data_IF_302046205849
#
_entry.id   IF_302046205849
#
_cell.length_a   1.000
_cell.length_b   1.000
_cell.length_c   1.000
_cell.angle_alpha   90.00
_cell.angle_beta   90.00
_cell.angle_gamma   90.00
#
_symmetry.space_group_name_H-M   'P 1'
#
loop_
_entity.id
_entity.type
_entity.pdbx_description
1 polymer ?
#
# COMPACT_ATOMS: atom_id res chain seq x y z
N UNK A 1 10.25 2.83 25.21
CA UNK A 1 10.20 2.10 24.05
C UNK A 1 8.68 1.83 23.34
N UNK A 2 8.97 2.34 22.04
CA UNK A 2 7.30 2.46 21.80
C UNK A 2 6.93 0.94 20.77
N UNK A 3 6.45 0.24 20.54
CA UNK A 3 6.09 -0.96 19.82
C UNK A 3 5.46 -0.36 18.72
N UNK A 4 5.63 -0.78 17.96
CA UNK A 4 4.79 -0.65 16.29
C UNK A 4 4.42 -1.84 16.26
N UNK A 5 2.61 -1.95 16.12
CA UNK A 5 2.12 -3.19 15.35
C UNK A 5 1.31 -2.53 14.07
N UNK A 6 1.82 -3.40 12.94
CA UNK A 6 1.52 -3.44 11.34
C UNK A 6 0.43 -4.56 10.92
N UNK A 7 -0.51 -4.69 10.86
CA UNK A 7 -1.05 -5.22 10.43
C UNK A 7 -1.86 -5.11 8.92
N UNK A 8 -0.78 -6.36 7.67
CA UNK A 8 -0.53 -5.79 6.62
C UNK A 8 -1.72 -5.84 5.83
N UNK A 9 -2.93 -6.41 6.67
CA UNK A 9 -4.29 -6.86 5.78
C UNK A 9 -4.95 -5.34 5.71
N UNK A 10 -5.03 -4.27 7.22
CA UNK A 10 -5.47 -3.07 7.05
C UNK A 10 -4.25 -1.95 6.21
N UNK A 11 -3.30 -2.40 5.94
CA UNK A 11 -2.21 -1.66 4.67
C UNK A 11 -2.63 -1.58 3.60
N UNK A 12 -3.03 -3.15 3.22
CA UNK A 12 -3.49 -3.76 1.84
C UNK A 12 -5.11 -2.88 1.46
N UNK A 13 -5.66 -2.72 2.73
CA UNK A 13 -7.26 -2.65 2.67
C UNK A 13 -7.44 -0.99 2.52
N UNK A 14 -6.50 -0.13 3.04
CA UNK A 14 -6.18 1.08 3.29
C UNK A 14 -5.13 1.69 1.58
N UNK A 15 -4.67 0.84 1.17
CA UNK A 15 -3.60 1.20 0.11
C UNK A 15 -4.93 1.01 -1.46
N UNK A 16 -6.25 -0.11 -1.13
CA UNK A 16 -7.79 0.12 -1.81
C UNK A 16 -8.36 1.09 -1.71
N UNK A 17 -8.77 1.93 -0.42
CA UNK A 17 -9.34 2.81 -0.39
C UNK A 17 -8.51 4.08 -0.90
N UNK A 18 -7.18 4.21 -0.42
CA UNK A 18 -6.65 5.40 -1.32
C UNK A 18 -6.78 5.28 -2.79
N UNK A 19 -6.38 4.21 -3.23
CA UNK A 19 -6.69 3.98 -5.00
C UNK A 19 -8.62 4.51 -5.31
N UNK A 20 -9.55 4.45 -4.38
CA UNK A 20 -10.43 4.90 -4.64
C UNK A 20 -10.64 6.61 -4.82
N UNK A 21 -10.27 6.77 -3.67
CA UNK A 21 -10.22 8.52 -3.17
C UNK A 21 -9.36 8.79 -4.36
N UNK A 22 -8.44 8.16 -4.87
CA UNK A 22 -7.82 9.07 -6.49
C UNK A 22 -8.26 9.18 -7.46
N UNK A 23 -9.32 8.18 -7.48
CA UNK A 23 -10.21 7.71 -8.66
C UNK A 23 -10.79 9.11 -8.88
N UNK A 24 -11.93 8.67 -7.12
CA UNK A 24 -13.16 9.74 -7.55
C UNK A 24 -12.38 11.40 -7.83
N UNK A 25 -10.89 11.79 -6.63
CA UNK A 25 -10.37 13.21 -7.19
C UNK A 25 -10.11 13.58 -8.38
N UNK A 26 -9.76 12.29 -9.22
CA UNK A 26 -9.36 12.57 -10.50
C UNK A 26 -10.27 12.58 -11.52
N UNK A 27 -11.77 12.04 -11.22
CA UNK A 27 -13.36 12.75 -11.87
C UNK A 27 -13.69 13.72 -12.21
N UNK A 28 -13.34 13.89 -10.09
CA UNK A 28 -13.75 15.55 -9.78
C UNK A 28 -13.49 16.32 -10.35
N UNK A 29 -11.75 16.71 -10.64
CA UNK A 29 -11.10 17.34 -11.52
C UNK A 29 -11.31 17.86 -12.66
N UNK A 30 -11.70 16.29 -13.10
CA UNK A 30 -11.78 16.36 -14.93
C UNK A 30 -13.04 17.18 -14.89
N UNK A 31 -14.40 16.56 -14.76
CA UNK A 31 -15.86 16.99 -14.41
C UNK A 31 -15.62 19.04 -13.86
N UNK A 32 -14.64 19.22 -13.15
CA UNK A 32 -15.34 20.73 -13.13
C UNK A 32 -14.04 21.56 -14.00
N UNK A 33 -12.83 20.74 -14.93
CA UNK A 33 -11.94 21.51 -15.94
C UNK A 33 -12.69 22.24 -16.58
N UNK A 34 -13.47 22.20 -17.27
CA UNK A 34 -14.20 22.88 -18.13
C UNK A 34 -14.91 24.37 -17.87
N UNK A 35 -15.50 23.94 -16.64
CA UNK A 35 -16.33 25.17 -15.45
C UNK A 35 -14.63 26.01 -15.16
N UNK A 36 -13.93 25.69 -14.79
CA UNK A 36 -13.36 26.19 -14.06
C UNK A 36 -11.68 27.33 -14.55
N UNK A 37 -11.78 26.51 -16.32
CA UNK A 37 -11.11 27.27 -17.53
C UNK A 37 -11.83 27.90 -18.54
N UNK A 38 -12.80 28.37 -18.23
CA UNK A 38 -13.79 28.35 -19.58
C UNK A 38 -14.84 29.20 -18.72
N UNK A 39 -14.26 30.36 -17.96
CA UNK A 39 -15.20 31.13 -17.44
C UNK A 39 -14.91 32.35 -18.27
N UNK A 40 -16.38 32.77 -18.49
CA UNK A 40 -16.64 33.68 -19.77
C UNK A 40 -17.10 35.40 -18.67
N UNK A 41 -16.51 36.71 -19.59
CA UNK A 41 -16.38 37.83 -19.08
C UNK A 41 -18.20 38.70 -18.39
N UNK A 42 -18.17 38.96 -17.17
CA UNK A 42 -19.44 38.98 -16.86
C UNK A 42 -20.03 40.49 -17.44
N UNK A 43 -19.26 41.37 -18.03
CA UNK A 43 -19.20 42.55 -19.10
C UNK A 43 -18.99 42.57 -20.06
N UNK A 44 -19.18 43.82 -20.69
CA UNK A 44 -18.06 43.77 -21.99
C UNK A 44 -17.05 45.13 -21.72
N UNK A 45 -16.76 45.24 -20.37
CA UNK A 45 -15.80 46.43 -19.59
C UNK A 45 -13.81 45.08 -19.44
N UNK A 46 -13.68 46.23 -19.52
CA UNK A 46 -11.85 45.68 -19.77
C UNK A 46 -11.47 45.34 -18.07
N UNK A 47 -12.02 45.19 -16.99
CA UNK A 47 -12.29 44.75 -16.04
C UNK A 47 -13.22 43.28 -15.79
N UNK A 48 -13.94 43.56 -16.58
CA UNK A 48 -14.97 41.94 -16.30
C UNK A 48 -13.62 41.09 -17.25
N UNK A 49 -13.03 41.62 -18.76
CA UNK A 49 -12.21 41.11 -19.39
C UNK A 49 -10.91 40.69 -18.51
N UNK A 50 -10.15 41.34 -17.23
CA UNK A 50 -9.20 41.04 -16.69
C UNK A 50 -9.85 39.85 -15.87
N UNK A 51 -10.76 39.99 -14.64
CA UNK A 51 -10.82 39.23 -14.42
C UNK A 51 -11.55 37.63 -14.61
N UNK A 52 -12.06 37.84 -15.36
CA UNK A 52 -11.79 36.33 -16.63
C UNK A 52 -10.83 35.80 -16.98
N UNK A 53 -9.68 36.05 -17.37
CA UNK A 53 -8.25 35.95 -17.71
C UNK A 53 -7.85 35.50 -16.29
N UNK A 54 -7.79 36.21 -15.26
CA UNK A 54 -7.11 35.90 -14.06
C UNK A 54 -7.90 34.18 -13.34
N UNK A 55 -9.23 34.24 -13.64
CA UNK A 55 -9.68 33.35 -12.93
C UNK A 55 -9.50 32.10 -13.59
N UNK A 56 -9.36 32.34 -15.48
CA UNK A 56 -9.10 30.81 -16.54
C UNK A 56 -7.63 30.65 -16.07
N UNK A 57 -6.38 31.57 -15.99
CA UNK A 57 -5.28 31.02 -15.44
C UNK A 57 -5.38 30.30 -14.45
N UNK A 58 -6.25 31.10 -13.28
CA UNK A 58 -6.01 30.17 -11.70
C UNK A 58 -6.52 28.80 -11.59
N UNK A 59 -7.38 28.42 -12.90
CA UNK A 59 -8.49 27.24 -13.23
C UNK A 59 -7.24 26.26 -13.87
N UNK A 60 -6.60 26.69 -14.97
CA UNK A 60 -5.33 26.09 -15.70
C UNK A 60 -3.95 25.75 -14.72
N UNK A 61 -3.49 26.80 -13.88
CA UNK A 61 -2.79 26.45 -12.67
C UNK A 61 -2.83 25.11 -12.27
N UNK A 62 -4.77 25.43 -11.19
CA UNK A 62 -4.92 24.18 -10.55
C UNK A 62 -4.99 22.95 -11.40
N UNK A 63 -5.43 22.83 -13.03
CA UNK A 63 -5.43 21.81 -13.27
C UNK A 63 -3.95 20.53 -13.56
N UNK A 64 -2.91 21.93 -13.87
CA UNK A 64 -1.75 20.94 -13.51
C UNK A 64 -0.97 20.64 -12.30
N UNK A 65 -1.09 21.25 -11.30
CA UNK A 65 -1.15 21.21 -9.87
C UNK A 65 -1.96 19.87 -9.82
N UNK A 66 -3.28 19.50 -10.05
CA UNK A 66 -3.92 18.42 -9.36
C UNK A 66 -3.48 16.93 -10.46
N UNK A 67 -2.65 17.51 -11.77
CA UNK A 67 -2.65 16.42 -12.37
C UNK A 67 -1.21 15.82 -11.80
N UNK A 68 -0.10 16.94 -11.43
CA UNK A 68 0.82 16.74 -10.29
C UNK A 68 0.84 15.76 -9.35
N UNK A 69 -0.53 15.68 -8.28
CA UNK A 69 -1.23 15.63 -7.20
C UNK A 69 -1.39 14.05 -7.46
N UNK A 70 -1.79 13.52 -8.68
CA UNK A 70 -2.56 12.57 -9.12
C UNK A 70 -1.57 11.48 -9.45
N UNK A 71 -0.13 11.73 -9.95
CA UNK A 71 0.93 11.34 -9.96
C UNK A 71 1.83 10.81 -8.40
N UNK A 72 1.58 12.22 -7.80
CA UNK A 72 2.23 12.00 -6.22
C UNK A 72 1.28 10.47 -5.66
N UNK A 73 -0.12 10.89 -5.81
CA UNK A 73 -0.81 9.89 -4.76
C UNK A 73 -0.85 8.65 -5.47
N UNK A 74 -0.75 8.14 -6.76
CA UNK A 74 -0.39 7.04 -7.06
C UNK A 74 0.93 6.13 -6.76
N UNK A 75 1.67 7.09 -6.40
CA UNK A 75 3.38 6.67 -6.21
C UNK A 75 3.18 5.98 -4.68
N UNK A 76 2.68 7.00 -3.92
CA UNK A 76 1.87 6.62 -2.28
C UNK A 76 1.33 5.57 -2.45
N UNK A 77 0.12 5.18 -3.17
CA UNK A 77 -0.53 4.09 -3.01
C UNK A 77 0.19 2.59 -3.46
N UNK A 78 1.11 3.19 -4.37
CA UNK A 78 1.89 1.79 -4.75
C UNK A 78 3.34 1.74 -3.50
N UNK A 79 3.68 2.28 -3.28
CA UNK A 79 4.55 2.55 -2.03
C UNK A 79 3.79 1.56 -0.59
N UNK A 80 2.28 1.84 -0.18
CA UNK A 80 2.01 1.78 0.88
C UNK A 80 1.27 0.18 0.44
N UNK A 81 1.10 -0.34 -0.57
CA UNK A 81 0.94 -1.74 -0.69
C UNK A 81 2.27 -2.91 -1.14
N UNK A 82 3.49 -2.09 -1.21
CA UNK A 82 5.08 -2.64 -1.58
C UNK A 82 5.05 -2.81 0.13
N UNK A 83 4.91 -1.79 0.85
CA UNK A 83 5.01 -1.73 2.76
C UNK A 83 4.29 -3.10 3.28
N UNK A 84 3.04 -3.59 2.47
CA UNK A 84 2.03 -4.15 3.29
C UNK A 84 2.68 -5.90 2.94
N UNK A 85 3.19 -6.22 1.28
CA UNK A 85 3.69 -7.22 1.01
C UNK A 85 5.29 -7.19 1.65
N UNK A 86 5.78 -6.28 2.07
CA UNK A 86 7.18 -6.46 2.68
C UNK A 86 6.84 -6.78 3.83
N UNK A 87 5.92 -6.25 4.88
CA UNK A 87 5.60 -6.95 6.17
C UNK A 87 5.04 -8.50 6.19
N UNK A 88 4.01 -8.93 5.31
CA UNK A 88 3.67 -10.01 5.19
C UNK A 88 5.24 -10.86 4.78
N UNK A 89 5.87 -10.84 3.67
CA UNK A 89 7.03 -11.51 3.75
C UNK A 89 7.82 -11.80 4.97
N UNK A 90 8.16 -10.54 5.78
CA UNK A 90 9.10 -11.16 7.09
C UNK A 90 7.94 -12.22 7.73
N UNK A 91 6.69 -11.88 7.63
CA UNK A 91 6.04 -12.60 8.73
C UNK A 91 6.32 -14.09 8.40
N UNK A 92 6.02 -13.94 6.78
CA UNK A 92 6.51 -15.42 6.93
C UNK A 92 7.64 -15.98 6.45
N UNK A 93 8.38 -15.24 6.34
CA UNK A 93 9.72 -15.87 6.56
C UNK A 93 10.27 -16.12 7.80
N UNK A 94 9.50 -15.35 8.94
CA UNK A 94 9.79 -15.51 10.53
C UNK A 94 9.03 -17.02 10.79
N UNK A 95 7.81 -17.46 10.37
CA UNK A 95 7.02 -18.45 10.38
C UNK A 95 8.04 -20.00 10.13
N UNK A 96 8.35 -19.27 8.27
CA UNK A 96 8.71 -20.45 8.09
C UNK A 96 10.72 -21.07 9.22
N UNK A 97 11.25 -20.06 9.27
CA UNK A 97 12.43 -20.32 10.52
C UNK A 97 11.64 -20.62 11.84
N UNK A 98 11.32 -20.32 12.47
CA UNK A 98 9.87 -20.92 13.49
C UNK A 98 9.74 -22.56 12.93
N UNK A 99 8.92 -22.65 11.89
CA UNK A 99 8.91 -24.16 11.82
C UNK A 99 9.89 -24.87 11.77
N UNK A 100 11.11 -24.61 10.58
CA UNK A 100 12.41 -24.96 10.64
C UNK A 100 13.17 -26.14 12.13
N UNK A 101 13.20 -24.62 12.82
CA UNK A 101 13.64 -24.97 14.33
C UNK A 101 13.21 -26.01 15.59
N UNK A 102 11.65 -25.96 15.00
CA UNK A 102 11.17 -27.39 15.66
C UNK A 102 11.36 -28.38 14.62
N UNK A 103 11.13 -28.42 13.57
CA UNK A 103 11.37 -29.95 13.12
C UNK A 103 12.67 -30.57 13.44
N UNK A 104 13.84 -29.15 13.44
CA UNK A 104 15.58 -29.63 13.89
C UNK A 104 15.36 -29.98 15.65
N UNK A 105 14.73 -29.50 16.55
CA UNK A 105 14.39 -30.34 17.81
C UNK A 105 14.30 -32.22 17.83
N UNK A 106 12.79 -31.83 17.01
CA UNK A 106 12.19 -33.18 17.18
C UNK A 106 13.11 -33.80 16.60
N UNK A 107 14.35 -33.76 15.80
CA UNK A 107 15.59 -34.56 15.45
C UNK A 107 16.36 -35.01 16.48
N UNK A 108 16.68 -34.69 17.32
CA UNK A 108 17.59 -35.05 18.52
C UNK A 108 16.74 -35.41 19.89
N UNK A 109 15.53 -35.48 19.77
CA UNK A 109 14.73 -36.46 21.11
C UNK A 109 14.18 -37.25 20.91
N UNK A 110 14.71 -38.23 19.41
CA UNK A 110 14.50 -39.42 18.90
C UNK A 110 15.70 -40.50 19.26
N UNK A 111 16.53 -40.25 19.80
CA UNK A 111 17.87 -40.66 20.05
C UNK A 111 17.83 -41.24 21.50
N UNK A 112 17.02 -42.42 21.56
CA UNK A 112 16.78 -43.09 23.11
C UNK A 112 18.32 -43.90 23.04
N UNK A 113 19.08 -43.40 24.09
CA UNK A 113 20.49 -44.27 24.10
C UNK A 113 20.31 -45.72 25.06
N UNK A 114 19.60 -46.10 25.06
CA UNK A 114 19.27 -47.46 26.08
C UNK A 114 18.35 -48.49 25.23
N UNK A 115 18.36 -47.74 23.93
CA UNK A 115 18.18 -49.01 23.06
C UNK A 115 18.98 -50.36 22.70
N UNK A 116 19.07 -51.39 23.87
CA UNK A 116 19.81 -52.35 23.79
C UNK A 116 19.57 -53.42 22.97
N UNK A 117 19.75 -53.44 21.64
CA UNK A 117 19.14 -54.64 20.90
C UNK A 117 19.40 -55.82 21.38
N UNK A 118 18.66 -57.24 22.13
CA UNK A 118 18.76 -57.86 22.41
C UNK A 118 18.88 -58.93 21.19
N UNK A 119 19.81 -59.59 20.13
CA UNK A 119 19.50 -60.33 19.72
C UNK A 119 18.87 -61.53 20.18
N UNK A 120 17.97 -62.46 19.41
CA UNK A 120 17.61 -63.99 19.72
C UNK A 120 18.78 -64.64 19.98
N UNK A 121 17.93 -65.95 20.37
CA UNK A 121 19.15 -67.04 20.50
C UNK A 121 18.42 -67.66 22.31
N UNK A 122 17.74 -68.98 22.63
CA UNK A 122 17.77 -70.50 21.48
C UNK A 122 17.51 -71.35 22.73
N UNK A 123 17.34 -72.52 22.07
CA UNK A 123 16.79 -73.57 22.63
C UNK A 123 16.60 -74.01 23.86
N UNK A 124 15.41 -74.82 24.05
CA UNK A 124 15.21 -75.32 25.01
C UNK A 124 14.03 -76.02 25.66
#
# INVERSE_FOLDING_TARGET
>A
MSFMFVTPESLTAAAAQLNGVGSALNEANASASAAITRVFAAGQDEVSAAITAAFNQYGQSYQGLSAQVAQFHSQFVQATRLAAEQYQAMEADLFALLAARQAGRVGFEGVDPDRHTNPAGGGG
#
